data_IF_526493361856
#
_entry.id   IF_526493361856
#
_cell.length_a   1.000
_cell.length_b   1.000
_cell.length_c   1.000
_cell.angle_alpha   90.00
_cell.angle_beta   90.00
_cell.angle_gamma   90.00
#
_symmetry.space_group_name_H-M   'P 1'
#
loop_
_entity.id
_entity.type
_entity.pdbx_description
1 polymer ?
#
# COMPACT_ATOMS: atom_id res chain seq x y z
N UNK A 1 -0.31 15.22 11.59
CA UNK A 1 0.13 13.36 11.65
C UNK A 1 -0.27 13.41 13.57
N UNK A 2 -1.63 13.31 13.05
CA UNK A 2 -3.33 13.00 14.60
C UNK A 2 -2.41 14.71 15.47
N UNK A 3 -3.98 15.08 15.58
CA UNK A 3 -3.96 16.28 16.55
C UNK A 3 -3.21 15.42 17.79
N UNK A 4 -1.95 14.80 18.16
CA UNK A 4 -1.43 14.06 19.35
C UNK A 4 -1.66 15.70 20.58
N UNK A 5 -2.56 15.11 21.34
CA UNK A 5 -2.97 16.20 22.68
C UNK A 5 -1.67 16.50 23.35
N UNK A 6 -1.49 17.79 23.75
CA UNK A 6 -0.15 18.24 24.32
C UNK A 6 0.12 17.69 25.78
N UNK A 7 -1.06 16.89 26.15
CA UNK A 7 -0.48 15.99 27.30
C UNK A 7 0.11 15.30 27.08
N UNK A 8 -0.41 14.49 25.73
CA UNK A 8 -0.01 13.28 25.35
C UNK A 8 1.96 13.12 25.39
N UNK A 9 1.88 14.31 24.00
CA UNK A 9 3.42 14.91 24.04
C UNK A 9 4.73 15.15 25.18
N UNK A 10 3.80 15.81 26.63
CA UNK A 10 4.12 16.21 27.69
C UNK A 10 4.52 14.35 28.20
N UNK A 11 3.34 13.97 27.99
CA UNK A 11 3.66 12.45 28.92
C UNK A 11 5.20 11.27 28.50
N UNK A 12 4.98 11.78 26.52
CA UNK A 12 6.25 11.33 25.70
C UNK A 12 7.62 11.58 26.35
N UNK A 13 7.50 13.05 26.96
CA UNK A 13 9.04 14.31 26.79
C UNK A 13 9.22 13.72 28.31
N UNK A 14 8.42 13.39 29.54
CA UNK A 14 9.00 12.58 30.50
C UNK A 14 8.67 11.27 30.82
N UNK A 15 8.26 10.54 29.88
CA UNK A 15 8.64 9.27 29.78
C UNK A 15 10.17 8.52 29.29
N UNK A 16 10.66 9.75 28.56
CA UNK A 16 11.63 9.15 27.80
C UNK A 16 12.58 10.24 28.25
N UNK A 17 12.63 10.82 29.63
CA UNK A 17 13.69 11.58 30.16
C UNK A 17 14.15 12.69 28.94
N UNK A 18 13.38 12.88 28.72
CA UNK A 18 14.12 14.26 27.45
C UNK A 18 13.60 14.21 25.88
N UNK A 19 13.92 12.77 25.41
CA UNK A 19 14.05 12.35 24.16
C UNK A 19 13.08 12.58 22.92
N UNK A 20 12.21 13.67 23.72
CA UNK A 20 11.03 13.03 22.91
C UNK A 20 11.06 14.12 21.41
N UNK A 21 11.67 14.33 21.07
CA UNK A 21 11.82 15.08 20.06
C UNK A 21 13.08 13.31 18.83
N UNK A 22 13.33 12.24 19.34
CA UNK A 22 13.57 11.54 18.94
C UNK A 22 12.75 10.24 18.72
N UNK A 23 11.21 10.28 19.33
CA UNK A 23 10.32 8.93 19.49
C UNK A 23 9.41 10.20 18.39
N UNK A 24 9.19 11.16 18.36
CA UNK A 24 8.31 11.95 16.97
C UNK A 24 9.09 11.94 15.46
N UNK A 25 10.00 12.01 15.75
CA UNK A 25 10.78 11.39 14.48
C UNK A 25 10.97 10.32 14.03
N UNK A 26 11.03 9.39 14.83
CA UNK A 26 11.14 8.03 14.61
C UNK A 26 10.47 7.23 14.65
N UNK A 27 8.95 7.50 15.38
CA UNK A 27 7.80 6.78 15.68
C UNK A 27 7.05 6.74 14.40
N UNK A 28 6.58 5.36 13.88
CA UNK A 28 5.81 5.39 12.63
C UNK A 28 4.15 6.25 13.01
N UNK A 29 2.91 6.31 11.70
CA UNK A 29 1.83 6.59 12.09
C UNK A 29 1.20 5.56 12.49
N UNK A 30 1.68 4.25 12.49
CA UNK A 30 1.27 3.24 13.26
C UNK A 30 1.27 2.95 15.21
N UNK A 31 2.77 3.38 15.25
CA UNK A 31 2.72 3.31 16.73
C UNK A 31 2.27 4.61 17.41
N UNK A 32 2.28 5.79 16.81
CA UNK A 32 1.05 6.83 17.55
C UNK A 32 -0.49 6.56 17.45
N UNK A 33 -0.63 5.89 16.51
CA UNK A 33 -2.39 5.07 16.36
C UNK A 33 -2.10 4.20 17.66
N UNK A 34 -1.52 3.85 17.90
CA UNK A 34 -1.30 2.31 19.43
C UNK A 34 -1.51 3.09 20.33
N UNK A 35 -0.77 4.16 20.67
CA UNK A 35 -1.36 5.21 21.67
C UNK A 35 -2.87 5.56 22.11
N UNK A 36 -3.57 5.83 21.18
CA UNK A 36 -5.27 6.15 20.95
C UNK A 36 -5.78 4.97 21.68
N UNK A 37 -5.95 4.08 21.65
CA UNK A 37 -7.05 3.55 22.87
C UNK A 37 -6.53 3.03 24.19
N UNK A 38 -5.17 3.42 24.13
CA UNK A 38 -4.44 2.94 25.59
C UNK A 38 -5.08 4.29 26.42
N UNK A 39 -4.93 5.75 25.80
CA UNK A 39 -5.20 6.83 26.17
C UNK A 39 -6.39 6.94 26.57
N UNK A 40 -7.29 5.98 25.64
CA UNK A 40 -8.47 6.31 25.93
C UNK A 40 -9.88 5.22 27.21
N UNK A 41 -8.90 4.34 26.59
CA UNK A 41 -9.54 3.08 28.10
C UNK A 41 -8.62 2.75 29.29
N UNK A 42 -7.10 3.46 28.92
CA UNK A 42 -6.55 2.56 30.35
C UNK A 42 -5.57 3.85 30.53
N UNK A 43 -5.31 5.12 30.29
CA UNK A 43 -4.88 6.16 30.74
C UNK A 43 -3.72 5.71 31.55
N UNK A 44 -3.59 5.23 32.32
CA UNK A 44 -2.77 4.88 33.71
C UNK A 44 -1.72 4.00 33.01
N UNK A 45 -1.83 3.01 32.15
CA UNK A 45 -1.16 2.38 31.46
C UNK A 45 -0.10 2.96 29.98
N UNK A 46 -0.31 4.22 29.81
CA UNK A 46 0.09 5.32 28.63
C UNK A 46 1.44 5.14 28.79
N UNK A 47 1.72 5.21 29.80
CA UNK A 47 3.72 5.85 30.10
C UNK A 47 4.21 4.47 29.89
N UNK A 48 3.47 3.17 30.45
CA UNK A 48 4.28 2.32 29.93
C UNK A 48 4.43 1.50 28.93
N UNK A 49 3.13 1.75 28.03
CA UNK A 49 3.21 1.55 26.28
C UNK A 49 3.89 2.38 25.94
N UNK A 50 4.17 3.72 26.20
CA UNK A 50 4.74 4.92 25.48
C UNK A 50 7.03 4.72 25.38
N UNK A 51 7.22 3.87 26.99
CA UNK A 51 8.11 2.87 27.21
C UNK A 51 8.65 2.03 26.48
N UNK A 52 7.57 1.38 26.04
CA UNK A 52 8.07 -0.30 25.39
C UNK A 52 8.05 0.78 24.25
N UNK A 53 7.61 1.37 23.39
CA UNK A 53 8.02 1.72 22.37
C UNK A 53 9.22 2.81 22.17
N UNK A 54 9.47 3.65 22.99
CA UNK A 54 11.14 4.04 22.99
C UNK A 54 12.14 2.80 23.21
N UNK A 55 11.66 1.82 24.24
CA UNK A 55 12.82 1.04 24.30
C UNK A 55 13.23 0.41 23.10
N UNK A 56 12.37 0.09 21.93
CA UNK A 56 12.59 -0.42 20.57
C UNK A 56 12.59 0.07 19.77
N UNK A 57 12.85 1.32 19.84
CA UNK A 57 13.14 2.54 18.29
C UNK A 57 14.41 2.35 18.27
N UNK A 58 15.70 2.00 18.95
CA UNK A 58 16.99 2.14 18.39
C UNK A 58 16.81 1.24 17.39
N UNK A 59 16.40 0.02 17.72
CA UNK A 59 16.41 -0.91 16.64
C UNK A 59 15.43 -1.15 15.83
N UNK A 60 14.41 -0.59 15.63
CA UNK A 60 13.75 0.08 14.44
C UNK A 60 14.47 0.96 13.97
N UNK A 61 14.99 1.94 14.37
CA UNK A 61 16.39 2.66 13.29
C UNK A 61 16.94 2.08 12.59
N UNK A 62 17.38 0.93 13.26
CA UNK A 62 18.76 -0.03 12.92
C UNK A 62 18.22 -0.52 11.95
N UNK A 63 17.02 -1.51 11.87
CA UNK A 63 16.65 -1.94 10.86
C UNK A 63 15.77 -1.41 9.27
N UNK A 64 15.54 -0.24 9.93
CA UNK A 64 15.46 0.88 8.61
C UNK A 64 16.40 1.34 8.11
N UNK A 65 17.84 1.35 8.68
CA UNK A 65 18.81 1.85 7.79
C UNK A 65 19.25 0.78 7.17
N UNK A 66 19.33 -0.27 7.42
CA UNK A 66 19.62 -1.61 6.52
C UNK A 66 18.39 -2.04 5.46
N UNK A 67 17.56 -2.13 6.01
CA UNK A 67 16.18 -1.98 4.81
C UNK A 67 16.35 -0.99 3.54
N UNK A 68 17.06 0.10 4.10
CA UNK A 68 17.23 1.42 3.29
C UNK A 68 17.88 0.91 2.55
N UNK A 69 19.56 0.39 2.90
CA UNK A 69 20.49 0.06 2.20
C UNK A 69 20.78 -0.87 1.22
N UNK A 70 19.48 -1.86 1.45
CA UNK A 70 19.19 -3.58 0.73
C UNK A 70 18.13 -3.41 0.04
N UNK A 71 17.03 -2.56 0.20
CA UNK A 71 15.86 -3.02 -0.13
C UNK A 71 15.65 -2.93 -1.45
N UNK A 72 16.85 -2.52 -2.42
CA UNK A 72 16.80 -2.86 -4.26
C UNK A 72 17.40 -4.44 -4.45
N UNK A 73 18.22 -4.67 -3.65
CA UNK A 73 18.65 -5.93 -4.27
C UNK A 73 18.04 -7.11 -3.47
N UNK A 74 16.84 -7.41 -2.47
CA UNK A 74 16.30 -7.58 -1.87
C UNK A 74 15.21 -7.85 -2.58
N UNK A 75 14.42 -6.54 -3.39
CA UNK A 75 13.74 -6.86 -4.31
C UNK A 75 13.84 -7.52 -5.48
N UNK A 76 15.35 -7.40 -6.08
CA UNK A 76 15.80 -7.46 -7.16
C UNK A 76 15.84 -9.24 -7.11
N UNK A 77 16.91 -10.08 -6.28
CA UNK A 77 16.77 -11.01 -5.76
C UNK A 77 15.43 -11.78 -5.60
N UNK A 78 14.23 -11.68 -5.36
CA UNK A 78 13.28 -12.18 -5.02
C UNK A 78 12.41 -12.27 -6.59
N UNK A 79 12.44 -10.79 -7.24
CA UNK A 79 12.27 -10.72 -8.53
C UNK A 79 13.05 -11.39 -9.30
N UNK A 80 14.08 -11.65 -9.60
CA UNK A 80 14.84 -12.85 -10.41
C UNK A 80 13.99 -14.10 -10.05
N UNK A 81 14.05 -14.53 -9.13
CA UNK A 81 12.90 -16.07 -8.70
C UNK A 81 11.84 -16.40 -9.47
N UNK A 82 11.11 -14.88 -8.91
CA UNK A 82 9.80 -14.74 -9.40
C UNK A 82 9.62 -15.07 -10.95
N UNK A 83 10.51 -14.00 -11.84
CA UNK A 83 10.43 -13.68 -13.52
C UNK A 83 11.23 -15.46 -13.76
N UNK A 84 12.25 -15.98 -13.48
CA UNK A 84 12.91 -17.13 -13.70
C UNK A 84 11.60 -17.97 -13.26
N UNK A 85 10.46 -18.03 -12.52
CA UNK A 85 9.84 -19.13 -12.79
C UNK A 85 8.94 -19.25 -13.55
N UNK A 86 8.20 -17.53 -14.42
CA UNK A 86 7.26 -17.48 -15.41
C UNK A 86 8.41 -17.72 -16.18
N UNK A 87 9.62 -17.96 -17.03
CA UNK A 87 10.65 -17.95 -17.99
C UNK A 87 10.95 -16.14 -18.74
N UNK A 88 10.77 -15.37 -17.95
CA UNK A 88 11.11 -13.80 -18.29
C UNK A 88 12.38 -13.81 -17.98
N UNK A 89 12.62 -13.30 -18.69
CA UNK A 89 14.37 -12.59 -18.73
C UNK A 89 14.46 -11.70 -17.35
N UNK A 90 15.85 -11.84 -16.41
CA UNK A 90 16.15 -11.39 -15.75
C UNK A 90 17.38 -10.45 -15.42
N UNK A 91 18.65 -10.57 -17.10
CA UNK A 91 19.71 -10.33 -17.61
C UNK A 91 19.41 -8.48 -16.85
N UNK A 92 18.60 -8.15 -16.46
CA UNK A 92 18.55 -6.98 -16.34
C UNK A 92 18.63 -6.38 -15.05
N UNK A 93 18.42 -7.44 -13.84
CA UNK A 93 18.49 -7.36 -12.81
C UNK A 93 19.56 -7.85 -11.73
N UNK A 94 20.56 -8.32 -12.87
CA UNK A 94 22.31 -8.82 -12.38
C UNK A 94 23.32 -7.77 -12.38
N UNK A 95 22.88 -6.16 -12.02
CA UNK A 95 23.16 -5.11 -12.14
C UNK A 95 22.57 -4.51 -11.18
N UNK A 96 21.38 -4.73 -10.94
CA UNK A 96 20.32 -4.03 -9.73
C UNK A 96 21.18 -4.11 -8.76
N UNK A 97 21.96 -3.35 -7.69
CA UNK A 97 22.25 -3.32 -6.27
C UNK A 97 23.74 -2.69 -5.95
N UNK A 98 24.29 -2.35 -7.08
CA UNK A 98 25.72 -1.52 -7.09
C UNK A 98 24.96 -0.33 -6.87
N UNK A 99 24.56 -0.30 -5.56
CA UNK A 99 24.94 1.30 -4.61
C UNK A 99 26.54 1.65 -4.70
N UNK A 100 26.63 2.97 -5.31
CA UNK A 100 27.97 3.18 -5.34
C UNK A 100 28.46 3.75 -4.16
N UNK A 101 28.85 3.69 -3.62
CA UNK A 101 29.29 4.03 -2.11
C UNK A 101 30.15 5.37 -2.23
N UNK A 102 30.27 5.24 -3.46
CA UNK A 102 31.62 7.11 -3.70
C UNK A 102 31.68 7.97 -3.78
N UNK A 103 29.64 8.32 -3.65
CA UNK A 103 29.70 9.68 -4.46
C UNK A 103 28.20 10.01 -3.48
N UNK A 104 28.57 10.58 -2.61
CA UNK A 104 27.82 11.72 -1.54
C UNK A 104 28.85 12.58 -1.36
N UNK A 105 29.28 13.61 -1.46
CA UNK A 105 30.12 14.68 -1.21
C UNK A 105 28.78 14.99 -0.05
N UNK A 106 29.83 15.00 1.26
CA UNK A 106 29.06 16.03 2.68
C UNK A 106 28.22 17.42 2.46
N UNK A 107 27.07 17.49 2.86
CA UNK A 107 26.61 18.12 2.39
C UNK A 107 26.67 20.09 2.70
N UNK A 108 27.90 19.78 3.72
CA UNK A 108 28.78 21.25 4.20
C UNK A 108 30.08 20.29 4.39
N UNK A 109 30.69 21.55 3.91
CA UNK A 109 32.54 20.89 3.99
C UNK A 109 33.06 21.02 5.29
N UNK A 110 34.00 20.44 5.96
CA UNK A 110 34.40 20.51 7.51
C UNK A 110 34.88 22.31 8.10
N UNK A 111 35.43 22.68 6.85
CA UNK A 111 35.54 23.90 6.93
C UNK A 111 34.18 24.90 6.48
N UNK A 112 33.49 24.67 6.39
CA UNK A 112 32.09 25.67 6.82
C UNK A 112 31.55 25.78 7.84
N UNK A 113 31.68 24.38 8.43
CA UNK A 113 31.28 23.97 9.83
C UNK A 113 31.95 24.71 10.94
N UNK A 114 33.28 24.67 10.59
CA UNK A 114 34.00 24.92 11.78
C UNK A 114 33.83 26.86 11.73
N UNK A 115 33.58 27.24 10.82
CA UNK A 115 33.29 28.66 10.31
C UNK A 115 32.26 29.31 11.47
N UNK A 116 31.10 28.22 11.59
CA UNK A 116 29.48 28.97 12.17
C UNK A 116 29.61 28.75 13.49
N UNK A 117 30.98 28.73 14.72
CA UNK A 117 31.10 28.58 15.59
C UNK A 117 30.04 28.25 16.67
N UNK A 118 29.43 26.88 15.71
CA UNK A 118 27.85 25.69 16.87
C UNK A 118 28.69 25.20 17.96
N UNK A 119 28.10 25.60 19.29
CA UNK A 119 28.38 24.86 19.90
C UNK A 119 28.73 23.20 20.66
N UNK A 120 29.43 22.52 21.43
CA UNK A 120 29.26 21.08 21.49
C UNK A 120 28.45 20.06 21.23
N UNK A 121 27.03 21.17 21.71
CA UNK A 121 26.08 20.59 21.46
C UNK A 121 25.31 20.32 20.29
N UNK A 122 25.25 21.60 19.44
CA UNK A 122 24.65 21.95 18.39
C UNK A 122 25.32 21.34 17.30
N UNK A 123 26.80 21.20 17.55
CA UNK A 123 28.05 20.19 16.30
C UNK A 123 27.39 18.77 16.32
N UNK A 124 27.28 17.98 18.01
CA UNK A 124 26.83 16.81 18.05
C UNK A 124 25.67 16.51 17.60
N UNK A 125 24.29 17.69 17.50
CA UNK A 125 23.37 16.91 16.96
C UNK A 125 23.30 17.31 15.28
N UNK A 126 23.96 18.45 14.83
CA UNK A 126 24.36 18.27 13.77
C UNK A 126 25.40 17.48 12.66
N UNK A 127 26.21 16.65 13.35
CA UNK A 127 27.27 15.45 12.68
C UNK A 127 26.04 14.30 13.43
N UNK A 128 25.19 14.34 13.75
CA UNK A 128 24.00 13.32 14.28
C UNK A 128 22.95 13.18 13.18
N UNK A 129 22.62 14.79 12.82
CA UNK A 129 21.79 14.91 11.31
C UNK A 129 22.04 14.80 10.12
N UNK A 130 23.36 15.19 10.12
CA UNK A 130 24.05 14.13 9.13
C UNK A 130 24.64 13.34 8.70
N UNK A 131 24.87 12.06 9.43
CA UNK A 131 24.60 10.86 9.80
C UNK A 131 23.54 10.46 9.23
N UNK A 132 21.80 10.94 10.05
CA UNK A 132 21.05 10.74 9.70
C UNK A 132 20.60 10.81 8.01
N UNK A 133 20.84 12.05 7.62
CA UNK A 133 20.59 12.28 6.34
C UNK A 133 21.13 11.49 5.01
N UNK A 134 22.65 11.17 5.65
CA UNK A 134 23.29 10.22 4.79
C UNK A 134 22.75 8.90 4.22
N UNK A 135 22.47 8.51 5.87
CA UNK A 135 21.24 7.30 5.46
C UNK A 135 20.12 7.14 4.99
N UNK A 136 19.42 8.24 5.21
CA UNK A 136 18.54 9.00 4.54
C UNK A 136 18.91 9.05 2.86
N UNK A 137 20.06 9.39 2.48
CA UNK A 137 20.20 10.07 1.28
C UNK A 137 20.21 8.26 0.05
N UNK A 138 20.50 7.55 0.22
CA UNK A 138 20.46 5.74 -0.36
C UNK A 138 19.09 5.95 -0.84
N UNK A 139 18.57 7.11 -0.73
CA UNK A 139 16.79 7.01 -1.26
C UNK A 139 16.30 8.64 -1.88
N UNK A 140 17.29 8.74 -2.53
CA UNK A 140 16.99 9.96 -3.81
C UNK A 140 16.63 9.20 -4.81
N UNK A 141 14.96 8.59 -4.54
CA UNK A 141 14.25 8.64 -6.03
C UNK A 141 14.07 9.64 -6.63
N UNK A 142 15.23 9.38 -7.75
CA UNK A 142 15.96 10.40 -8.92
C UNK A 142 14.28 10.67 -8.94
N UNK A 143 13.71 12.07 -8.95
CA UNK A 143 12.40 12.62 -9.25
C UNK A 143 12.18 13.22 -10.54
N UNK A 144 12.97 12.51 -11.49
CA UNK A 144 12.21 12.55 -12.71
C UNK A 144 10.36 12.16 -12.79
N UNK A 145 10.23 13.38 -12.81
CA UNK A 145 8.29 13.71 -13.12
C UNK A 145 7.78 12.58 -13.98
N UNK A 146 7.92 11.10 -13.83
CA UNK A 146 7.48 10.03 -14.87
C UNK A 146 6.17 9.88 -14.52
N UNK A 147 5.65 10.08 -15.85
CA UNK A 147 4.12 9.76 -15.58
C UNK A 147 4.06 8.15 -15.32
N UNK A 148 2.73 8.21 -14.95
CA UNK A 148 2.56 6.88 -14.38
C UNK A 148 2.39 5.33 -15.32
N UNK A 149 2.67 5.59 -16.78
CA UNK A 149 2.88 4.64 -17.88
C UNK A 149 4.48 3.85 -17.40
N UNK A 150 5.21 4.29 -16.70
CA UNK A 150 6.16 3.85 -16.23
C UNK A 150 6.52 2.67 -15.17
N UNK A 151 5.46 2.70 -14.52
CA UNK A 151 5.47 1.58 -13.33
C UNK A 151 4.69 0.20 -13.93
N UNK A 152 4.04 0.42 -15.21
CA UNK A 152 3.95 -1.34 -15.74
C UNK A 152 5.29 -1.50 -17.10
N UNK A 153 5.97 -0.36 -16.68
CA UNK A 153 7.40 -0.67 -17.85
C UNK A 153 7.79 -2.39 -17.79
N UNK A 154 8.58 -2.73 -18.73
CA UNK A 154 9.47 -4.41 -18.11
C UNK A 154 10.21 -3.80 -16.88
N UNK A 155 11.37 -3.48 -16.85
CA UNK A 155 12.15 -3.35 -15.84
C UNK A 155 11.62 -2.75 -14.26
N UNK A 156 10.08 -2.12 -14.20
CA UNK A 156 9.39 -1.97 -12.73
C UNK A 156 9.60 -2.50 -11.80
N UNK A 157 9.95 -2.05 -10.83
CA UNK A 157 9.92 -2.36 -9.18
C UNK A 157 8.01 -3.10 -9.15
N UNK A 158 7.81 -4.22 -8.65
CA UNK A 158 6.39 -4.89 -8.46
C UNK A 158 6.25 -5.98 -7.19
N UNK A 159 7.82 -6.16 -7.15
CA UNK A 159 7.58 -6.75 -5.30
C UNK A 159 6.89 -6.05 -4.26
N UNK A 160 5.79 -6.67 -3.41
CA UNK A 160 5.66 -5.43 -2.26
C UNK A 160 6.39 -5.57 -0.71
N UNK A 161 7.96 -5.82 -1.21
CA UNK A 161 8.85 -6.26 0.05
C UNK A 161 9.21 -5.32 1.02
N UNK A 162 8.61 -3.84 1.06
CA UNK A 162 8.93 -2.57 1.60
C UNK A 162 8.50 -2.97 2.86
N UNK A 163 9.04 -2.48 4.21
CA UNK A 163 8.08 -2.73 5.12
C UNK A 163 7.33 -1.47 5.28
N UNK A 164 6.25 -1.19 6.34
CA UNK A 164 5.24 -0.33 6.61
C UNK A 164 6.24 0.91 7.18
N UNK A 165 7.35 0.82 7.69
CA UNK A 165 8.29 1.88 8.42
C UNK A 165 9.13 2.66 6.78
N UNK A 166 9.41 2.01 6.03
CA UNK A 166 9.91 2.10 4.85
C UNK A 166 8.88 2.90 3.70
N UNK A 167 8.10 2.21 3.39
CA UNK A 167 7.09 2.51 3.26
C UNK A 167 6.69 4.14 3.25
N UNK A 168 6.19 4.02 4.55
CA UNK A 168 6.14 5.82 5.16
C UNK A 168 6.55 6.63 5.20
N UNK A 169 8.37 6.62 5.07
CA UNK A 169 9.31 7.49 4.97
C UNK A 169 9.35 7.99 3.46
N UNK A 170 9.22 7.11 2.64
CA UNK A 170 9.32 7.09 0.64
C UNK A 170 7.98 7.82 0.68
N UNK A 171 6.51 7.63 1.47
CA UNK A 171 5.29 8.06 1.02
C UNK A 171 5.72 9.60 1.54
N UNK A 172 6.01 10.39 2.64
CA UNK A 172 6.57 11.28 3.02
C UNK A 172 7.13 12.81 1.87
N UNK A 173 8.25 11.75 1.55
CA UNK A 173 8.99 12.26 0.46
C UNK A 173 8.09 12.61 -0.84
N UNK A 174 7.24 12.27 -1.00
CA UNK A 174 6.33 12.14 -2.24
C UNK A 174 5.15 13.19 -1.52
N UNK A 175 5.20 14.12 -0.33
CA UNK A 175 4.11 14.70 0.13
C UNK A 175 2.50 13.57 -0.14
N UNK A 176 2.74 12.45 0.81
CA UNK A 176 1.62 11.76 0.74
C UNK A 176 1.06 11.29 -0.16
N UNK A 177 1.29 11.16 -1.55
CA UNK A 177 0.85 10.89 -2.50
C UNK A 177 1.93 9.73 -3.15
N UNK A 178 1.41 8.62 -2.70
CA UNK A 178 1.73 7.03 -2.62
C UNK A 178 1.81 6.77 -4.10
N UNK A 179 0.76 6.99 -5.43
CA UNK A 179 0.47 7.08 -6.39
C UNK A 179 1.61 8.15 -7.40
N UNK A 180 2.55 8.07 -6.41
CA UNK A 180 3.69 9.39 -7.42
C UNK A 180 4.67 8.03 -7.55
N UNK A 181 4.73 7.17 -6.14
CA UNK A 181 6.07 5.89 -6.17
C UNK A 181 6.18 5.33 -7.30
N UNK A 182 7.28 4.63 -7.19
CA UNK A 182 7.79 3.90 -8.46
C UNK A 182 6.96 2.62 -8.86
N UNK A 183 6.50 1.89 -8.15
CA UNK A 183 5.27 0.67 -7.76
C UNK A 183 3.97 1.06 -7.15
N UNK A 184 3.31 0.86 -7.85
CA UNK A 184 1.93 0.61 -6.97
C UNK A 184 1.38 -0.28 -5.95
N UNK A 185 2.25 -1.48 -5.87
CA UNK A 185 1.75 -2.55 -4.84
C UNK A 185 2.45 -2.72 -3.35
N UNK A 186 2.72 -0.93 -2.91
CA UNK A 186 3.47 -0.84 -1.62
C UNK A 186 1.23 -0.72 -1.25
N UNK A 187 1.34 -1.05 -0.24
CA UNK A 187 0.48 -0.56 0.91
C UNK A 187 0.53 0.64 1.47
N UNK A 188 -0.27 1.77 1.66
CA UNK A 188 0.09 2.25 2.90
C UNK A 188 -0.23 1.95 4.08
N UNK A 189 1.03 2.78 4.71
CA UNK A 189 1.37 2.43 6.33
C UNK A 189 0.21 2.48 7.53
N UNK A 190 -0.71 2.09 7.13
CA UNK A 190 -1.77 1.92 8.17
C UNK A 190 -1.80 0.44 8.35
N UNK A 191 -1.36 0.44 9.61
CA UNK A 191 -1.79 -0.84 10.52
C UNK A 191 -3.10 -1.06 11.09
N UNK A 192 -3.36 -2.63 11.03
CA UNK A 192 -5.27 -3.16 11.51
C UNK A 192 -5.56 -2.21 12.83
N UNK A 193 -4.35 -2.34 13.69
CA UNK A 193 -4.51 -1.15 15.03
C UNK A 193 -4.83 -0.02 14.74
N UNK A 194 -4.21 0.81 13.55
CA UNK A 194 -4.46 1.89 13.41
C UNK A 194 -5.91 2.28 12.72
N UNK A 195 -6.35 1.20 11.99
CA UNK A 195 -7.23 1.32 11.52
C UNK A 195 -8.86 1.02 12.34
N UNK A 196 -8.57 0.37 13.85
CA UNK A 196 -9.21 -0.41 14.47
C UNK A 196 -9.72 1.12 15.62
N UNK A 197 -8.57 1.81 15.54
CA UNK A 197 -8.19 3.17 16.81
C UNK A 197 -9.46 4.23 15.75
N UNK A 198 -8.95 3.88 14.47
CA UNK A 198 -9.72 5.26 13.38
C UNK A 198 -11.20 5.06 13.42
N UNK A 199 -11.65 4.01 13.12
CA UNK A 199 -12.94 3.99 12.64
C UNK A 199 -13.96 2.88 13.58
N UNK A 200 -12.95 2.85 14.76
CA UNK A 200 -13.68 2.68 16.06
C UNK A 200 -14.08 1.08 16.02
N UNK A 201 -13.34 0.07 15.62
CA UNK A 201 -13.34 -1.50 15.07
C UNK A 201 -13.19 -2.39 16.22
N UNK A 202 -14.31 -3.41 16.38
CA UNK A 202 -14.19 -4.42 17.42
C UNK A 202 -13.04 -5.09 17.14
N UNK A 203 -13.17 -6.47 17.89
CA UNK A 203 -11.86 -7.88 17.78
C UNK A 203 -12.81 -8.28 16.33
N UNK A 204 -14.09 -8.23 17.27
CA UNK A 204 -15.05 -9.53 16.15
C UNK A 204 -14.99 -8.65 15.17
N UNK A 205 -14.86 -7.60 14.69
CA UNK A 205 -14.56 -6.95 13.37
C UNK A 205 -13.89 -7.65 12.68
N UNK A 206 -12.60 -7.47 13.29
CA UNK A 206 -10.89 -8.00 12.68
C UNK A 206 -11.26 -9.54 12.62
N UNK A 207 -11.77 -10.14 13.61
CA UNK A 207 -11.56 -11.88 13.43
C UNK A 207 -12.54 -12.04 12.14
N UNK A 208 -14.07 -11.58 11.43
CA UNK A 208 -14.40 -11.50 10.42
C UNK A 208 -13.20 -10.86 9.40
N UNK A 209 -12.71 -10.03 9.30
CA UNK A 209 -11.73 -10.03 8.38
C UNK A 209 -10.67 -10.63 8.04
N UNK A 210 -10.38 -11.43 8.83
CA UNK A 210 -9.32 -12.43 9.29
C UNK A 210 -10.11 -13.68 8.14
N UNK A 211 -11.34 -14.16 9.06
CA UNK A 211 -12.19 -14.90 8.21
C UNK A 211 -12.19 -14.47 6.90
N UNK A 212 -12.49 -13.49 6.59
CA UNK A 212 -13.04 -13.09 4.63
C UNK A 212 -11.80 -13.60 4.46
N UNK A 213 -10.48 -12.63 4.80
CA UNK A 213 -9.32 -12.94 3.93
C UNK A 213 -8.69 -14.55 3.84
N UNK A 214 -8.54 -15.48 4.33
CA UNK A 214 -8.81 -16.83 4.32
C UNK A 214 -9.28 -17.43 3.44
N UNK A 215 -10.85 -17.29 3.12
CA UNK A 215 -11.70 -17.19 1.88
C UNK A 215 -11.06 -16.67 0.74
N UNK A 216 -10.58 -15.38 0.47
CA UNK A 216 -10.22 -14.83 -0.17
C UNK A 216 -11.58 -13.99 -0.58
N UNK A 217 -12.35 -13.91 0.26
CA UNK A 217 -13.77 -12.87 -0.07
C UNK A 217 -13.80 -11.73 -0.87
N UNK A 218 -14.61 -10.88 -1.88
CA UNK A 218 -14.76 -9.88 -2.32
C UNK A 218 -15.78 -9.38 -1.81
N UNK A 219 -15.41 -8.19 -1.17
CA UNK A 219 -17.24 -7.36 -1.19
C UNK A 219 -17.74 -6.29 -1.68
N UNK A 220 -16.54 -6.43 -3.09
CA UNK A 220 -17.19 -4.76 -3.92
C UNK A 220 -16.83 -5.36 -5.38
N UNK A 221 -17.43 -6.07 -6.15
CA UNK A 221 -17.29 -6.49 -7.20
C UNK A 221 -17.17 -5.82 -8.29
N UNK A 222 -16.10 -6.14 -9.44
CA UNK A 222 -15.44 -5.33 -9.92
C UNK A 222 -16.09 -4.74 -11.48
N UNK A 223 -17.74 -5.31 -11.02
CA UNK A 223 -18.80 -4.82 -12.36
C UNK A 223 -19.05 -3.24 -12.23
N UNK A 224 -19.59 -3.06 -12.98
CA UNK A 224 -20.64 -1.79 -13.32
C UNK A 224 -20.89 -0.64 -12.02
N UNK A 225 -21.65 -1.64 -11.60
CA UNK A 225 -22.04 -0.45 -9.89
C UNK A 225 -20.82 -1.37 -8.73
N UNK A 226 -19.82 -0.37 -8.71
CA UNK A 226 -18.93 -0.04 -7.53
C UNK A 226 -20.23 0.37 -6.21
N UNK A 227 -19.58 0.20 -5.35
CA UNK A 227 -20.22 1.00 -4.14
C UNK A 227 -19.58 2.52 -4.15
N UNK A 228 -20.67 3.10 -4.04
CA UNK A 228 -20.83 4.38 -3.84
C UNK A 228 -20.76 4.84 -1.99
N UNK A 229 -19.71 5.38 -1.43
CA UNK A 229 -19.75 5.52 -0.30
C UNK A 229 -19.54 6.77 -0.03
N UNK A 230 -19.88 8.34 -0.60
CA UNK A 230 -19.83 9.73 -0.55
C UNK A 230 -18.42 9.86 -0.95
N UNK A 231 -17.24 9.35 -1.70
CA UNK A 231 -15.98 9.68 -1.76
C UNK A 231 -15.79 10.77 -2.28
N UNK A 232 -14.58 11.73 -1.97
CA UNK A 232 -14.05 13.19 -2.27
C UNK A 232 -14.08 12.58 -3.66
N UNK A 233 -14.33 14.13 -4.89
CA UNK A 233 -14.32 13.98 -6.25
C UNK A 233 -11.89 13.78 -6.11
N UNK A 234 -11.95 12.60 -6.78
CA UNK A 234 -9.86 12.41 -7.40
C UNK A 234 -9.41 14.16 -7.79
N UNK A 235 -10.31 14.77 -8.19
CA UNK A 235 -10.11 16.32 -8.72
C UNK A 235 -9.81 17.34 -7.28
N UNK A 236 -10.22 16.98 -5.70
CA UNK A 236 -10.42 17.59 -4.86
C UNK A 236 -9.21 17.39 -4.28
N UNK A 237 -8.68 15.85 -4.01
CA UNK A 237 -7.28 15.47 -3.98
C UNK A 237 -6.53 15.92 -4.77
N UNK A 238 -5.89 16.01 -6.04
CA UNK A 238 -5.27 16.48 -7.06
C UNK A 238 -5.70 17.51 -8.25
N UNK A 239 -5.53 18.54 -8.37
CA UNK A 239 -5.58 19.10 -9.46
C UNK A 239 -5.29 18.06 -11.23
N UNK A 240 -5.91 18.03 -11.90
CA UNK A 240 -6.14 17.80 -13.42
C UNK A 240 -6.84 16.39 -13.30
N UNK A 241 -7.19 15.81 -12.33
CA UNK A 241 -7.89 14.50 -12.47
C UNK A 241 -9.63 14.59 -12.26
N UNK A 242 -10.09 14.01 -12.63
CA UNK A 242 -11.60 13.78 -12.78
C UNK A 242 -12.57 14.69 -11.31
N UNK A 243 -13.27 15.12 -11.73
CA UNK A 243 -14.37 15.84 -11.13
C UNK A 243 -15.32 14.84 -10.62
N UNK A 244 -15.66 14.14 -11.16
CA UNK A 244 -17.04 12.92 -10.59
C UNK A 244 -16.51 11.94 -9.41
N UNK A 245 -17.22 11.42 -8.37
CA UNK A 245 -17.12 11.00 -7.32
C UNK A 245 -16.77 9.51 -7.94
N UNK A 246 -15.66 8.73 -7.21
CA UNK A 246 -15.09 7.61 -7.59
C UNK A 246 -15.80 6.77 -7.21
N UNK A 247 -16.21 5.61 -7.69
CA UNK A 247 -17.33 4.09 -6.89
C UNK A 247 -16.20 3.36 -6.55
N UNK A 248 -16.19 2.63 -5.59
CA UNK A 248 -15.56 1.63 -4.70
C UNK A 248 -15.39 0.44 -5.42
N UNK A 249 -14.38 -0.27 -5.60
CA UNK A 249 -14.30 -1.90 -6.78
C UNK A 249 -13.79 -2.72 -5.76
N UNK A 250 -13.08 -3.69 -6.18
CA UNK A 250 -12.35 -4.73 -5.37
C UNK A 250 -12.35 -6.05 -6.80
N UNK A 251 -11.19 -6.06 -7.12
CA UNK A 251 -11.07 -7.48 -8.43
C UNK A 251 -10.37 -8.48 -7.69
N UNK A 252 -11.16 -9.47 -7.91
CA UNK A 252 -10.21 -10.83 -7.30
C UNK A 252 -8.56 -11.66 -7.51
N UNK A 253 -8.51 -11.75 -7.09
CA UNK A 253 -6.55 -12.59 -7.18
C UNK A 253 -7.63 -13.70 -9.09
N UNK A 254 -6.55 -13.28 -10.58
CA UNK A 254 -6.68 -13.48 -11.51
C UNK A 254 -6.36 -14.86 -11.59
N UNK A 255 -6.87 -16.31 -12.17
CA UNK A 255 -6.64 -17.24 -11.91
C UNK A 255 -5.60 -18.06 -12.44
N UNK A 256 -4.60 -17.02 -13.80
CA UNK A 256 -3.50 -17.32 -14.11
C UNK A 256 -3.10 -16.14 -14.98
N UNK A 257 -2.17 -15.95 -14.10
CA UNK A 257 -1.11 -14.60 -15.18
C UNK A 257 -0.67 -14.84 -16.36
N UNK A 258 -1.87 -14.22 -17.42
CA UNK A 258 -1.50 -15.00 -19.12
C UNK A 258 0.20 -13.85 -19.71
N UNK A 259 0.39 -13.19 -18.49
CA UNK A 259 1.53 -12.13 -19.40
C UNK A 259 2.20 -11.21 -17.83
N UNK A 260 3.71 -10.64 -18.04
CA UNK A 260 4.03 -10.08 -16.91
C UNK A 260 2.98 -8.77 -16.07
N UNK A 261 2.29 -8.56 -17.27
CA UNK A 261 1.36 -7.51 -16.23
C UNK A 261 0.90 -7.95 -15.68
N UNK A 262 -0.16 -8.96 -15.82
CA UNK A 262 -1.12 -9.26 -14.99
C UNK A 262 0.17 -10.38 -13.74
N UNK A 263 1.10 -10.65 -13.70
CA UNK A 263 1.93 -11.01 -12.84
C UNK A 263 2.07 -9.58 -11.88
N UNK A 264 2.59 -8.81 -12.61
CA UNK A 264 2.38 -7.65 -11.67
C UNK A 264 1.46 -7.01 -10.63
N UNK A 265 0.05 -7.52 -11.66
CA UNK A 265 -1.22 -6.91 -11.09
C UNK A 265 -1.71 -7.96 -10.34
N UNK A 266 -1.47 -9.30 -10.11
CA UNK A 266 -1.32 -10.22 -8.78
C UNK A 266 -1.59 -9.95 -7.53
N UNK A 267 -0.54 -9.22 -6.94
CA UNK A 267 0.06 -8.94 -5.83
C UNK A 267 -1.21 -7.32 -5.40
N UNK A 268 -2.18 -7.35 -6.04
CA UNK A 268 -3.25 -5.98 -5.64
C UNK A 268 -4.47 -7.18 -5.88
N UNK A 269 -4.55 -8.36 -5.90
CA UNK A 269 -6.01 -9.13 -5.95
C UNK A 269 -6.70 -8.88 -5.05
N UNK A 270 -7.97 -8.72 -4.51
CA UNK A 270 -8.52 -8.27 -3.27
C UNK A 270 -8.32 -7.20 -2.86
N UNK A 271 -7.46 -5.82 -3.74
CA UNK A 271 -7.43 -4.72 -3.05
C UNK A 271 -8.45 -3.49 -3.45
N UNK A 272 -9.07 -3.21 -2.53
CA UNK A 272 -10.22 -1.61 -2.91
C UNK A 272 -9.32 -0.95 -3.51
N UNK A 273 -10.32 -0.33 -4.82
CA UNK A 273 -9.69 1.27 -5.34
C UNK A 273 -11.11 1.63 -5.91
N UNK A 274 -10.44 2.71 -5.84
CA UNK A 274 -11.25 4.05 -6.24
C UNK A 274 -11.24 4.25 -7.71
N UNK A 275 -12.30 4.60 -8.38
CA UNK A 275 -12.88 4.12 -9.78
C UNK A 275 -13.57 5.37 -10.35
N UNK A 276 -12.82 6.31 -11.37
CA UNK A 276 -13.65 7.35 -12.01
C UNK A 276 -15.07 6.57 -12.89
N UNK A 277 -16.13 7.10 -12.90
CA UNK A 277 -17.05 6.69 -13.59
C UNK A 277 -17.09 7.12 -14.98
N UNK A 278 -16.30 8.07 -15.32
CA UNK A 278 -16.36 8.48 -16.56
C UNK A 278 -15.68 7.99 -17.97
N UNK A 279 -16.26 8.00 -18.93
CA UNK A 279 -15.34 7.18 -19.97
C UNK A 279 -14.24 8.40 -20.16
N UNK A 280 -13.09 7.63 -20.82
CA UNK A 280 -11.54 7.53 -20.91
C UNK A 280 -11.03 7.86 -19.74
N UNK A 281 -11.39 7.68 -18.33
CA UNK A 281 -11.01 8.06 -17.44
C UNK A 281 -10.28 6.73 -16.74
N UNK A 282 -10.60 5.26 -17.57
CA UNK A 282 -10.29 4.27 -17.16
C UNK A 282 -8.97 3.66 -16.30
N UNK A 283 -8.09 4.76 -16.87
CA UNK A 283 -6.42 4.10 -16.75
C UNK A 283 -6.15 5.31 -15.23
N UNK A 284 -7.16 5.83 -14.51
CA UNK A 284 -6.53 6.59 -13.17
C UNK A 284 -7.71 6.56 -12.05
N UNK A 285 -7.22 4.77 -11.59
CA UNK A 285 -7.55 4.61 -10.48
C UNK A 285 -6.80 4.94 -9.54
N UNK A 286 -7.29 5.17 -8.12
CA UNK A 286 -6.52 4.87 -6.90
C UNK A 286 -6.89 4.24 -5.78
N UNK A 287 -5.91 3.82 -5.03
CA UNK A 287 -5.88 2.35 -4.36
C UNK A 287 -6.97 3.32 -3.18
N UNK A 288 -7.60 2.22 -2.04
CA UNK A 288 -8.21 3.14 -1.00
C UNK A 288 -7.55 3.31 -0.16
N UNK A 289 -6.45 2.53 0.43
CA UNK A 289 -5.58 2.88 1.71
C UNK A 289 -4.53 3.99 0.78
N UNK A 290 -4.28 4.30 -0.32
CA UNK A 290 -3.37 5.38 -0.89
C UNK A 290 -4.39 6.38 -0.57
N UNK A 291 -5.69 6.60 -1.00
CA UNK A 291 -6.13 7.78 -0.55
C UNK A 291 -6.82 8.50 0.82
N UNK A 292 -6.72 7.30 1.66
CA UNK A 292 -6.93 7.48 3.25
C UNK A 292 -5.52 7.43 3.88
N UNK A 293 -4.28 7.09 3.73
CA UNK A 293 -3.36 7.78 3.60
C UNK A 293 -3.21 9.41 3.26
N UNK A 294 -3.45 9.49 1.73
CA UNK A 294 -3.05 10.88 1.57
C UNK A 294 -4.11 12.66 2.39
N UNK A 295 -5.59 11.77 2.64
CA UNK A 295 -6.34 12.40 3.52
C UNK A 295 -6.11 12.60 4.76
N UNK A 296 -5.25 11.75 5.48
CA UNK A 296 -4.74 11.95 7.06
C UNK A 296 -3.56 13.13 6.61
N UNK A 297 -2.58 12.81 5.72
CA UNK A 297 -1.71 13.93 5.74
C UNK A 297 -2.16 15.61 5.13
N UNK A 298 -3.36 15.37 4.60
CA UNK A 298 -3.84 16.94 4.39
C UNK A 298 -5.24 16.98 4.47
N UNK A 299 -5.74 16.87 5.76
CA UNK A 299 -6.98 17.06 6.15
C UNK A 299 -7.48 18.20 5.99
N UNK A 300 -7.48 18.87 5.52
CA UNK A 300 -7.76 20.42 4.62
C UNK A 300 -8.13 19.95 3.18
N UNK A 301 -8.34 18.92 2.60
CA UNK A 301 -8.60 18.63 1.66
C UNK A 301 -10.08 18.11 2.09
N UNK A 302 -10.42 17.23 3.14
CA UNK A 302 -11.46 16.51 3.37
C UNK A 302 -12.77 17.76 3.72
N UNK A 303 -12.37 18.59 4.26
CA UNK A 303 -13.44 19.79 4.87
C UNK A 303 -12.38 21.13 5.15
N UNK A 304 -12.71 22.10 4.17
CA UNK A 304 -11.60 23.08 4.08
C UNK A 304 -12.46 24.06 4.63
N UNK A 305 -13.76 23.89 5.29
CA UNK A 305 -14.45 24.85 5.83
C UNK A 305 -14.19 24.43 7.16
N UNK A 306 -13.85 23.86 8.17
CA UNK A 306 -13.70 23.34 9.20
C UNK A 306 -12.50 23.89 10.08
N UNK A 307 -12.67 24.15 10.94
CA UNK A 307 -11.68 25.39 11.56
C UNK A 307 -10.69 25.25 12.54
N UNK A 308 -10.36 24.15 12.14
CA UNK A 308 -8.88 23.38 13.05
C UNK A 308 -8.50 21.94 12.56
N UNK A 309 -7.77 21.18 12.61
CA UNK A 309 -7.40 19.69 11.91
C UNK A 309 -8.04 19.16 12.48
N UNK A 310 -8.35 19.35 14.01
CA UNK A 310 -8.92 18.54 15.36
C UNK A 310 -9.85 18.16 15.02
N UNK A 311 -11.14 19.24 14.30
CA UNK A 311 -12.31 18.85 13.71
C UNK A 311 -12.35 18.12 12.57
N UNK A 312 -11.47 18.85 11.86
CA UNK A 312 -11.08 17.47 10.34
C UNK A 312 -11.23 16.14 10.79
N UNK A 313 -9.76 15.72 11.56
CA UNK A 313 -9.97 14.67 12.03
C UNK A 313 -10.98 13.71 12.41
N UNK A 314 -11.57 14.33 13.36
CA UNK A 314 -13.12 14.08 13.95
C UNK A 314 -14.53 13.33 13.02
N UNK A 315 -14.49 14.49 11.79
CA UNK A 315 -14.99 14.42 10.62
C UNK A 315 -14.46 13.12 9.69
N UNK A 316 -13.43 13.00 9.35
CA UNK A 316 -12.40 11.72 8.85
C UNK A 316 -12.57 10.77 9.76
N UNK A 317 -12.56 10.45 11.28
CA UNK A 317 -12.71 9.59 11.80
C UNK A 317 -15.15 9.12 11.71
N UNK A 318 -15.50 9.65 11.66
CA UNK A 318 -17.10 9.90 11.58
C UNK A 318 -17.27 9.29 10.25
N UNK A 319 -16.73 9.73 9.25
CA UNK A 319 -16.94 9.00 7.76
C UNK A 319 -16.33 7.63 8.02
N UNK A 320 -15.14 7.41 8.55
CA UNK A 320 -14.44 5.83 8.68
C UNK A 320 -15.25 5.06 9.82
N UNK A 321 -15.99 5.51 11.03
CA UNK A 321 -16.77 4.79 11.57
C UNK A 321 -18.43 4.63 11.18
N UNK A 322 -18.95 5.24 9.99
CA UNK A 322 -20.05 5.27 9.17
C UNK A 322 -19.82 4.84 7.65
N UNK A 323 -20.34 5.63 6.89
CA UNK A 323 -20.27 5.85 5.36
C UNK A 323 -19.10 4.76 4.68
N UNK A 324 -17.92 5.09 5.14
CA UNK A 324 -16.35 4.43 5.26
C UNK A 324 -16.43 2.92 5.83
N UNK A 325 -16.99 2.58 6.66
CA UNK A 325 -16.39 1.40 7.62
C UNK A 325 -16.37 0.12 7.00
N UNK A 326 -17.36 -0.01 5.94
CA UNK A 326 -17.34 -0.80 4.96
C UNK A 326 -16.07 -1.27 4.06
N UNK A 327 -15.86 -0.05 3.17
CA UNK A 327 -14.50 -0.01 2.71
C UNK A 327 -13.56 -0.05 3.25
N UNK A 328 -13.34 -0.06 4.74
CA UNK A 328 -12.22 -0.05 5.36
C UNK A 328 -11.98 -1.49 6.02
N UNK A 329 -13.24 -2.29 6.34
CA UNK A 329 -12.99 -3.54 6.57
C UNK A 329 -12.32 -4.50 5.50
N UNK A 330 -12.70 -4.25 4.33
CA UNK A 330 -12.17 -4.55 3.14
C UNK A 330 -11.02 -4.45 2.96
N UNK A 331 -10.69 -3.43 3.33
CA UNK A 331 -9.24 -2.90 3.07
C UNK A 331 -8.09 -3.73 4.47
N UNK A 332 -8.77 -3.74 5.97
CA UNK A 332 -8.35 -4.42 6.19
C UNK A 332 -8.33 -6.11 5.94
N UNK A 333 -9.22 -7.30 5.49
CA UNK A 333 -9.19 -7.80 4.97
C UNK A 333 -7.89 -8.34 3.90
N UNK A 334 -7.65 -7.02 2.96
CA UNK A 334 -6.58 -7.13 1.93
C UNK A 334 -5.42 -7.04 2.86
N UNK A 335 -5.18 -6.53 4.01
CA UNK A 335 -3.75 -6.71 4.56
C UNK A 335 -3.73 -8.07 5.07
N UNK A 336 -4.39 -8.90 5.70
CA UNK A 336 -4.16 -9.83 6.20
C UNK A 336 -4.67 -11.10 5.14
N UNK A 337 -4.99 -10.96 3.69
CA UNK A 337 -4.64 -11.75 2.56
C UNK A 337 -2.99 -11.04 1.86
N UNK A 338 -2.99 -9.70 1.99
CA UNK A 338 -1.32 -9.72 2.00
C UNK A 338 0.03 -10.25 2.90
N UNK A 339 -0.37 -10.14 4.14
CA UNK A 339 0.73 -11.47 5.00
C UNK A 339 0.63 -12.60 4.76
N UNK A 340 -0.72 -13.51 4.07
CA UNK A 340 -0.61 -14.82 3.14
C UNK A 340 0.63 -14.32 1.83
N UNK A 341 0.22 -13.71 1.49
CA UNK A 341 1.19 -13.45 -0.43
C UNK A 341 2.47 -12.90 0.36
N UNK A 342 3.06 -12.89 1.10
CA UNK A 342 4.41 -12.03 1.92
C UNK A 342 4.78 -13.48 2.24
N UNK A 343 4.09 -13.98 3.19
CA UNK A 343 4.94 -15.27 3.64
C UNK A 343 5.27 -16.37 2.43
N UNK A 344 4.31 -16.64 1.45
CA UNK A 344 4.23 -17.40 0.26
C UNK A 344 5.62 -17.07 -0.33
N UNK A 345 5.72 -15.97 -1.03
CA UNK A 345 6.90 -15.41 -1.86
C UNK A 345 8.26 -15.44 -0.97
N UNK A 346 8.07 -15.32 0.32
CA UNK A 346 9.44 -15.22 1.30
C UNK A 346 9.74 -16.89 1.34
N UNK A 347 8.17 -18.19 1.01
CA UNK A 347 9.08 -19.48 1.11
C UNK A 347 9.49 -19.61 -0.32
N UNK A 348 8.75 -19.34 -1.41
CA UNK A 348 9.15 -19.27 -2.60
C UNK A 348 10.53 -18.65 -2.82
N UNK A 349 11.15 -17.95 -2.47
CA UNK A 349 12.58 -16.63 -2.88
C UNK A 349 13.69 -17.40 -2.02
N UNK A 350 12.92 -18.46 -0.82
CA UNK A 350 14.13 -19.06 0.07
C UNK A 350 14.44 -20.47 -1.15
N UNK A 351 13.39 -20.77 -1.07
CA UNK A 351 13.46 -22.61 -2.37
C UNK A 351 12.74 -22.06 -3.91
N UNK A 352 13.26 -22.14 -4.25
CA UNK A 352 13.28 -22.25 -5.95
C UNK A 352 12.12 -23.50 -6.59
N UNK A 353 12.94 -24.44 -5.80
CA UNK A 353 12.05 -25.96 -6.00
C UNK A 353 11.18 -26.03 -5.12
N UNK A 354 10.15 -24.93 -3.96
CA UNK A 354 9.17 -25.37 -3.43
C UNK A 354 8.16 -25.71 -4.36
N UNK A 355 7.73 -26.78 -4.24
CA UNK A 355 6.70 -27.52 -4.63
C UNK A 355 5.29 -26.73 -3.93
N UNK A 356 3.80 -26.59 -5.22
CA UNK A 356 2.60 -26.02 -4.29
C UNK A 356 2.10 -27.00 -3.45
N UNK A 357 2.34 -28.19 -3.27
CA UNK A 357 2.19 -29.23 -2.38
C UNK A 357 2.63 -28.48 -0.88
N UNK A 358 4.23 -28.44 -0.88
CA UNK A 358 4.91 -27.73 -0.16
C UNK A 358 4.49 -26.63 0.48
N UNK A 359 4.34 -25.96 0.09
CA UNK A 359 3.78 -24.62 0.58
C UNK A 359 2.27 -25.23 1.17
N UNK A 360 1.33 -25.43 0.45
CA UNK A 360 -0.20 -26.22 1.21
C UNK A 360 0.41 -27.41 2.65
N UNK A 361 1.52 -27.39 2.43
CA UNK A 361 1.29 -28.19 3.80
C UNK A 361 2.36 -27.42 5.18
N UNK A 362 2.21 -26.55 4.96
CA UNK A 362 2.62 -25.25 6.39
C UNK A 362 1.35 -25.41 7.26
N UNK A 363 1.32 -25.33 8.56
CA UNK A 363 0.30 -25.38 9.27
C UNK A 363 -0.73 -23.70 8.92
N UNK A 364 -0.08 -22.45 8.96
CA UNK A 364 -0.20 -21.51 9.02
C UNK A 364 -1.28 -21.87 7.62
N UNK A 365 -1.42 -22.48 6.63
CA UNK A 365 -1.90 -22.21 5.33
C UNK A 365 -3.17 -23.43 4.99
N UNK A 366 -2.57 -24.37 5.86
CA UNK A 366 -3.54 -25.68 5.93
C UNK A 366 -5.45 -24.82 5.64
N UNK A 367 -5.76 -25.73 4.71
CA UNK A 367 -7.47 -25.59 4.62
C UNK A 367 -7.64 -23.67 4.78
N UNK A 368 -6.35 -23.09 3.91
CA UNK A 368 -6.76 -21.84 3.46
C UNK A 368 -6.84 -21.38 1.92
N UNK A 369 -8.44 -21.18 1.62
CA UNK A 369 -8.81 -20.85 0.77
C UNK A 369 -7.73 -20.41 -0.34
N UNK A 370 -7.52 -18.98 0.45
CA UNK A 370 -7.18 -17.79 -0.43
C UNK A 370 -5.36 -18.37 -0.34
N UNK A 371 -4.76 -19.33 -0.03
CA UNK A 371 -3.31 -19.45 0.05
C UNK A 371 -3.39 -20.28 -1.15
N UNK A 372 -4.56 -21.49 -1.33
CA UNK A 372 -4.20 -22.56 -2.07
C UNK A 372 -4.69 -21.38 -3.94
N UNK A 373 -5.83 -20.76 -3.91
CA UNK A 373 -5.80 -19.73 -5.40
C UNK A 373 -4.53 -19.08 -5.28
N UNK A 374 -4.06 -18.73 -4.58
CA UNK A 374 -2.88 -17.19 -4.52
C UNK A 374 -1.48 -18.05 -5.50
N UNK A 375 -1.62 -19.30 -4.57
CA UNK A 375 -0.31 -20.45 -4.81
C UNK A 375 -0.54 -20.51 -6.44
N UNK A 376 -1.89 -21.21 -6.97
CA UNK A 376 -1.98 -21.58 -7.94
C UNK A 376 -1.82 -20.36 -8.87
N UNK A 377 -2.05 -19.38 -8.71
CA UNK A 377 -2.09 -18.21 -9.50
C UNK A 377 -0.47 -17.41 -9.78
N UNK A 378 0.13 -17.94 -8.81
CA UNK A 378 1.84 -17.41 -8.46
C UNK A 378 2.84 -18.33 -9.07
N UNK A 379 2.27 -20.01 -8.80
CA UNK A 379 3.59 -21.02 -9.42
C UNK A 379 3.04 -21.15 -10.32
N UNK A 380 4.05 -21.68 -11.81
CA UNK A 380 3.55 -22.36 -12.74
C UNK A 380 2.89 -23.60 -12.86
N UNK A 381 2.26 -24.00 -13.98
CA UNK A 381 2.17 -25.92 -13.17
C UNK A 381 1.08 -26.36 -12.58
N UNK A 382 0.69 -24.69 -11.70
CA UNK A 382 -0.08 -25.26 -10.26
C UNK A 382 -1.66 -25.08 -10.50
N UNK A 383 -1.98 -25.38 -11.96
CA UNK A 383 -3.93 -25.28 -12.66
C UNK A 383 -4.25 -26.19 -11.49
N UNK A 384 -4.11 -27.51 -11.34
CA UNK A 384 -4.57 -28.59 -10.70
C UNK A 384 -4.90 -28.96 -9.51
N UNK A 385 -4.38 -27.60 -8.68
CA UNK A 385 -4.58 -27.45 -7.38
C UNK A 385 -6.29 -26.57 -7.41
N UNK A 386 -6.78 -26.09 -8.36
CA UNK A 386 -7.90 -25.72 -8.41
C UNK A 386 -8.84 -26.35 -8.55
N UNK A 387 -8.84 -27.45 -9.49
CA UNK A 387 -9.52 -28.40 -9.61
C UNK A 387 -9.90 -29.82 -8.51
N UNK A 388 -9.37 -29.53 -7.39
CA UNK A 388 -9.26 -30.89 -6.60
C UNK A 388 -10.23 -30.03 -5.64
N UNK A 389 -11.25 -28.93 -5.55
CA UNK A 389 -12.35 -28.21 -4.32
C UNK A 389 -13.62 -29.53 -4.84
N UNK A 390 -13.50 -30.62 -3.63
CA UNK A 390 -14.70 -30.92 -3.73
C UNK A 390 -16.12 -29.97 -3.90
N UNK A 391 -17.01 -30.10 -4.96
CA UNK A 391 -18.00 -29.15 -5.25
C UNK A 391 -19.27 -29.71 -3.73
N UNK A 392 -19.06 -28.79 -2.73
CA UNK A 392 -20.19 -28.41 -1.99
C UNK A 392 -21.29 -28.03 -2.03
N UNK A 393 -22.56 -28.77 -3.07
CA UNK A 393 -23.77 -28.34 -3.65
C UNK A 393 -24.36 -27.95 -2.38
N UNK A 394 -23.90 -26.50 -2.65
CA UNK A 394 -24.91 -25.50 -1.46
C UNK A 394 -25.17 -24.24 -2.19
N UNK A 395 -26.32 -23.96 -3.09
CA UNK A 395 -26.86 -22.66 -3.21
C UNK A 395 -26.15 -21.31 -3.55
N UNK A 396 -24.67 -21.27 -3.11
CA UNK A 396 -24.11 -19.96 -2.79
C UNK A 396 -23.72 -19.71 -4.98
N UNK A 397 -24.71 -18.51 -5.68
CA UNK A 397 -24.65 -18.25 -6.34
C UNK A 397 -22.93 -17.96 -7.20
N UNK A 398 -22.19 -18.56 -7.67
CA UNK A 398 -21.10 -18.67 -8.34
C UNK A 398 -20.88 -17.28 -9.19
N UNK A 399 -20.44 -16.23 -8.66
CA UNK A 399 -20.29 -15.12 -9.37
C UNK A 399 -19.20 -15.46 -10.50
N UNK A 400 -19.29 -16.45 -11.45
CA UNK A 400 -18.26 -16.43 -12.45
C UNK A 400 -17.83 -14.99 -13.13
N UNK A 401 -15.92 -15.06 -12.77
CA UNK A 401 -15.13 -14.14 -13.25
C UNK A 401 -15.39 -13.70 -14.89
N UNK A 402 -16.10 -13.06 -15.46
CA UNK A 402 -16.57 -12.30 -16.66
C UNK A 402 -15.03 -10.97 -16.79
N UNK A 403 -14.00 -11.52 -16.72
CA UNK A 403 -12.73 -10.87 -16.99
C UNK A 403 -12.38 -11.31 -18.41
N UNK A 404 -12.61 -12.44 -18.93
CA UNK A 404 -12.11 -12.41 -20.45
C UNK A 404 -12.57 -12.68 -21.37
N UNK A 405 -13.58 -12.05 -22.29
CA UNK A 405 -14.16 -12.03 -23.10
C UNK A 405 -12.99 -11.12 -24.45
N UNK A 406 -12.69 -11.73 -25.11
CA UNK A 406 -11.28 -11.13 -26.11
C UNK A 406 -12.75 -11.22 -27.26
N UNK A 407 -12.74 -9.43 -27.52
CA UNK A 407 -13.31 -9.54 -29.20
C UNK A 407 -12.05 -9.33 -29.83
N UNK A 408 -11.86 -10.64 -30.50
CA UNK A 408 -11.51 -10.53 -31.70
C UNK A 408 -11.86 -9.93 -32.92
N UNK A 409 -11.86 -9.08 -33.14
CA UNK A 409 -12.18 -8.10 -34.26
C UNK A 409 -11.56 -8.82 -35.58
N UNK A 410 -11.33 -9.56 -36.39
CA UNK A 410 -10.98 -9.74 -37.85
C UNK A 410 -11.76 -9.04 -38.99
N UNK A 411 -11.04 -7.86 -39.32
CA UNK A 411 -11.09 -6.99 -40.26
C UNK A 411 -11.90 -7.82 -41.48
N UNK A 412 -12.99 -7.20 -41.75
CA UNK A 412 -13.31 -7.38 -43.14
C UNK A 412 -14.11 -5.90 -44.05
N UNK A 413 -13.51 -6.02 -44.63
CA UNK A 413 -13.40 -4.57 -46.10
C UNK A 413 -14.84 -4.47 -46.30
N UNK A 414 -15.57 -3.65 -46.53
CA UNK A 414 -16.64 -3.31 -47.67
C UNK A 414 -17.46 -2.24 -47.58
N UNK A 415 -17.68 -1.13 -48.35
CA UNK A 415 -18.97 -0.13 -48.88
C UNK A 415 -19.74 0.60 -47.85
N UNK A 416 -19.19 1.31 -48.25
CA UNK A 416 -20.09 3.09 -48.14
C UNK A 416 -21.70 3.02 -48.58
N UNK A 417 -22.12 3.68 -47.56
CA UNK A 417 -23.15 4.31 -48.05
C UNK A 417 -23.96 5.58 -46.79
N UNK A 418 -23.15 6.34 -46.90
CA UNK A 418 -24.38 7.77 -46.43
C UNK A 418 -25.44 7.72 -45.71
N UNK A 419 -26.12 7.93 -44.83
CA UNK A 419 -27.44 8.37 -43.93
C UNK A 419 -27.07 9.37 -43.09
N UNK A 420 -27.00 10.41 -43.92
CA UNK A 420 -27.55 11.97 -43.51
C UNK A 420 -28.06 13.27 -44.72
N UNK A 421 -29.09 12.47 -45.13
CA UNK A 421 -30.38 13.39 -45.66
C UNK A 421 -31.22 12.76 -45.38
N UNK A 422 -32.11 12.97 -44.06
CA UNK A 422 -33.89 12.99 -44.08
C UNK A 422 -33.62 13.93 -42.74
N UNK A 423 -33.58 15.05 -42.83
CA UNK A 423 -34.07 16.12 -41.50
C UNK A 423 -34.92 17.11 -42.56
N UNK A 424 -35.61 16.78 -43.56
CA UNK A 424 -36.87 17.83 -43.98
C UNK A 424 -38.18 17.03 -44.18
N UNK A 425 -39.06 16.61 -43.54
CA UNK A 425 -40.88 16.82 -44.14
C UNK A 425 -41.44 16.05 -42.93
N UNK A 426 -42.10 17.13 -41.91
CA UNK A 426 -43.79 17.36 -41.72
C UNK A 426 -43.80 16.83 -40.11
N UNK A 427 -44.13 17.17 -39.01
CA UNK A 427 -45.15 17.98 -38.86
C UNK A 427 -44.91 19.05 -37.37
#
# INVERSE_FOLDING_TARGET
>A
MLAIPADVLLQVHEATNGQALFLIEDMSFSDWASLVPVMQTRPQDLSDKIKELASNIADVCKKAAIENKELNLIVAKAKKVILGLHGYDTTHLDTAGWVSTNDTADTFTDNYISSIALTPAELEYFKQKEVMRRQSAHLDISSSARDTSHKFAKNSPFLPLASSTWTEKAMQRVHNRSWKLDTFNYTAPISVNAYMALADLTAADIDNCHTAARNATIYFPAGRAGLDADFPPISSLEKGKCSQRPLLHQKGIPKFPADLLELKKLWNGGRPFLKCPCPGCEANFTWLDHMIWYIIGNLDKLDPLAPSDKIRMLEFQALLRTSWKKPVLAQITFTFMREYMLKILHLVTENRNITPEEILGFEDFKNVPFVRKFTAALLPNAEGLLAQTPSRRNGSIDFEDNSLRRCTSTADHGRRKTWLENQQRKR
#
